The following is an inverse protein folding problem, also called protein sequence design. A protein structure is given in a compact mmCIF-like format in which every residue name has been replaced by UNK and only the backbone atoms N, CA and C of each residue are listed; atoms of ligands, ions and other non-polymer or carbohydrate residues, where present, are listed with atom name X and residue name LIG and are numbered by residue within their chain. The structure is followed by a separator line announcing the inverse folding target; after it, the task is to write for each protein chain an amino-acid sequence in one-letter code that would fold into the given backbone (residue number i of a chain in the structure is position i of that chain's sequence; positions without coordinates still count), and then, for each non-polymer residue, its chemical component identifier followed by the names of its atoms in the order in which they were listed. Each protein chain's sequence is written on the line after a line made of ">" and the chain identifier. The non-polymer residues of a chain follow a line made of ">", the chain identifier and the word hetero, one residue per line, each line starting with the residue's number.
data_IF_163480974600
#
_entry.id   IF_163480974600
#
_cell.length_a   1.000
_cell.length_b   1.000
_cell.length_c   1.000
_cell.angle_alpha   90.00
_cell.angle_beta   90.00
_cell.angle_gamma   90.00
#
_symmetry.space_group_name_H-M   'P 1'
#
loop_
_entity.id
_entity.type
_entity.pdbx_description
1 polymer ?
#
# COMPACT_ATOMS: atom_id res chain seq x y z
N UNK A 1 -14.19 -31.46 12.32
CA UNK A 1 -13.93 -30.44 11.20
C UNK A 1 -11.77 -29.68 11.50
N UNK A 2 -11.41 -29.40 10.99
CA UNK A 2 -10.22 -29.14 11.19
C UNK A 2 -10.50 -27.79 11.25
N UNK A 3 -9.95 -26.96 12.92
CA UNK A 3 -9.99 -25.54 12.85
C UNK A 3 -9.15 -25.23 11.92
N UNK A 4 -9.54 -23.50 12.12
CA UNK A 4 -7.97 -22.47 12.06
C UNK A 4 -6.68 -22.98 12.47
N UNK A 5 -6.14 -22.74 11.10
CA UNK A 5 -4.00 -22.67 11.49
C UNK A 5 -3.67 -20.95 11.16
N UNK A 6 -3.37 -20.55 12.04
CA UNK A 6 -2.44 -19.27 11.48
C UNK A 6 -0.68 -19.75 11.81
N UNK A 7 -0.15 -19.18 11.26
CA UNK A 7 1.19 -18.80 11.31
C UNK A 7 1.91 -17.20 10.97
N UNK A 8 3.38 -16.99 11.32
CA UNK A 8 3.95 -15.40 11.48
C UNK A 8 5.08 -15.87 10.94
N UNK A 9 5.35 -14.88 10.33
CA UNK A 9 6.88 -15.14 9.80
C UNK A 9 7.06 -13.18 9.65
N UNK A 10 8.94 -13.14 10.08
CA UNK A 10 9.09 -11.85 9.12
C UNK A 10 10.70 -12.37 9.30
N UNK A 11 11.01 -11.29 8.53
CA UNK A 11 12.02 -10.60 8.31
C UNK A 11 13.21 -9.37 8.34
N UNK A 12 14.04 -8.35 8.64
CA UNK A 12 14.59 -7.01 8.38
C UNK A 12 14.75 -7.18 6.87
N UNK A 13 14.54 -6.33 6.37
CA UNK A 13 14.52 -5.54 5.00
C UNK A 13 14.87 -4.31 4.70
N UNK A 14 16.27 -3.67 5.82
CA UNK A 14 16.73 -2.86 6.03
C UNK A 14 17.55 -2.87 5.07
N UNK A 15 17.61 -1.55 4.07
CA UNK A 15 18.97 -1.61 3.40
C UNK A 15 20.47 -1.02 3.51
N UNK A 16 21.53 -0.96 2.86
CA UNK A 16 22.70 -0.75 3.64
C UNK A 16 22.22 1.23 3.55
N UNK A 17 23.14 1.72 4.38
CA UNK A 17 22.94 3.00 4.60
C UNK A 17 23.58 3.41 3.44
N UNK A 18 23.33 4.90 2.26
CA UNK A 18 23.71 5.33 1.41
C UNK A 18 22.71 4.99 0.10
N UNK A 19 21.83 4.25 0.31
CA UNK A 19 20.92 4.23 -0.96
C UNK A 19 19.78 5.09 -0.66
N UNK A 20 19.48 5.85 -1.84
CA UNK A 20 18.12 6.51 -2.37
C UNK A 20 16.87 5.93 -1.34
N UNK A 21 16.60 7.29 -0.65
CA UNK A 21 15.09 7.09 -0.35
C UNK A 21 13.79 7.52 -1.46
N UNK A 22 12.94 7.00 -0.78
CA UNK A 22 11.77 6.85 -2.16
C UNK A 22 10.85 7.96 -2.02
N UNK A 23 9.97 9.02 -2.79
CA UNK A 23 8.64 8.95 -2.83
C UNK A 23 8.60 11.07 -2.41
N UNK A 24 9.66 11.75 -2.04
CA UNK A 24 10.14 13.48 -2.28
C UNK A 24 10.92 14.46 -3.23
N UNK A 25 10.05 15.31 -3.56
CA UNK A 25 11.17 16.10 -4.45
C UNK A 25 11.72 15.77 -5.77
N UNK A 26 12.25 16.11 -6.71
CA UNK A 26 13.32 16.09 -7.77
C UNK A 26 14.66 16.12 -7.80
N UNK A 27 15.24 14.69 -7.72
CA UNK A 27 17.07 14.44 -7.70
C UNK A 27 17.26 14.91 -6.86
N UNK A 28 16.72 15.17 -5.66
CA UNK A 28 17.26 15.47 -3.87
C UNK A 28 18.48 14.86 -3.68
N UNK A 29 19.03 13.80 -4.25
CA UNK A 29 19.97 13.08 -3.74
C UNK A 29 19.68 12.62 -1.95
N UNK A 30 18.27 12.00 -2.15
CA UNK A 30 17.99 11.68 -0.81
C UNK A 30 18.69 10.75 0.15
N UNK A 31 19.92 10.24 0.40
CA UNK A 31 20.28 8.96 0.61
C UNK A 31 19.96 8.65 2.07
N UNK A 32 20.00 7.44 2.57
CA UNK A 32 19.88 7.10 3.95
C UNK A 32 20.86 6.97 4.77
N UNK A 33 20.77 7.90 5.91
CA UNK A 33 22.31 8.41 6.69
C UNK A 33 22.40 8.02 7.79
N UNK A 34 21.19 7.25 8.37
CA UNK A 34 21.08 6.53 9.66
C UNK A 34 19.40 5.18 9.65
N UNK A 35 19.45 4.72 10.68
CA UNK A 35 17.87 3.64 10.82
C UNK A 35 17.47 3.98 11.89
N UNK A 36 16.41 4.88 12.04
CA UNK A 36 15.57 5.08 13.31
C UNK A 36 14.91 3.91 13.67
N UNK A 37 14.21 3.01 12.77
CA UNK A 37 13.94 2.03 13.64
C UNK A 37 13.87 0.89 11.87
N UNK A 38 13.76 0.04 12.73
CA UNK A 38 14.10 -1.56 11.30
C UNK A 38 13.06 -1.51 10.44
N UNK A 39 13.26 -1.50 9.05
CA UNK A 39 11.91 -1.77 7.91
C UNK A 39 12.07 -3.24 8.02
N UNK A 40 10.36 -3.95 8.07
CA UNK A 40 10.40 -5.57 7.78
C UNK A 40 9.40 -5.83 6.92
N UNK A 41 9.50 -6.91 6.74
CA UNK A 41 8.98 -7.50 5.49
C UNK A 41 7.93 -9.06 6.66
N UNK A 42 6.87 -8.87 6.71
CA UNK A 42 5.94 -9.60 8.01
C UNK A 42 4.74 -10.27 6.86
N UNK A 43 4.86 -11.41 7.21
CA UNK A 43 3.69 -12.51 6.65
C UNK A 43 2.93 -13.41 7.81
N UNK A 44 1.83 -13.22 7.43
CA UNK A 44 0.89 -14.59 7.88
C UNK A 44 0.53 -15.36 6.94
N UNK A 45 0.64 -16.98 7.61
CA UNK A 45 -0.06 -17.77 6.82
C UNK A 45 -1.35 -18.16 7.56
N UNK A 46 -2.29 -18.73 6.52
CA UNK A 46 -3.66 -19.48 7.39
C UNK A 46 -3.73 -20.59 6.29
N UNK A 47 -4.45 -21.27 7.44
CA UNK A 47 -4.89 -22.54 6.53
C UNK A 47 -6.53 -22.55 7.36
N UNK A 48 -7.26 -22.93 6.77
CA UNK A 48 -8.96 -23.62 7.08
C UNK A 48 -8.58 -24.67 5.88
N UNK A 49 -9.63 -25.89 6.37
CA UNK A 49 -9.28 -27.37 5.47
C UNK A 49 -8.52 -27.38 4.55
N UNK A 50 -9.03 -26.90 2.82
CA UNK A 50 -7.76 -27.22 1.86
C UNK A 50 -7.42 -25.87 1.30
N UNK A 51 -8.17 -24.67 2.30
CA UNK A 51 -7.91 -23.47 1.30
C UNK A 51 -6.71 -23.51 2.28
N UNK A 52 -6.12 -22.74 1.65
CA UNK A 52 -4.39 -21.73 2.23
C UNK A 52 -4.23 -20.08 2.17
N UNK A 53 -4.37 -19.32 2.43
CA UNK A 53 -3.47 -17.94 2.10
C UNK A 53 -2.25 -17.93 2.63
N UNK A 54 -1.73 -16.63 2.14
CA UNK A 54 -0.82 -16.25 2.45
C UNK A 54 -0.35 -14.67 2.23
N UNK A 55 -0.61 -14.06 3.60
CA UNK A 55 -0.38 -12.60 3.18
C UNK A 55 0.92 -11.87 3.97
N UNK A 56 1.26 -10.94 3.11
CA UNK A 56 2.71 -10.41 2.98
C UNK A 56 2.17 -9.04 3.14
N UNK A 57 2.91 -7.74 4.27
CA UNK A 57 3.47 -6.70 4.21
C UNK A 57 4.31 -6.40 4.56
N UNK A 58 5.01 -5.52 3.82
CA UNK A 58 6.72 -5.17 3.73
C UNK A 58 6.79 -3.34 3.98
N UNK A 59 7.55 -3.17 4.56
CA UNK A 59 8.02 -1.65 5.47
C UNK A 59 8.86 -0.86 4.10
N UNK A 60 7.83 -0.63 2.74
CA UNK A 60 8.62 -0.34 1.80
C UNK A 60 7.68 1.00 0.87
N UNK A 61 8.20 1.23 -0.02
CA UNK A 61 7.23 2.66 -1.07
C UNK A 61 5.95 1.86 -1.49
N UNK A 62 6.46 0.90 -2.24
CA UNK A 62 5.71 -0.03 -3.30
C UNK A 62 6.32 -1.15 -3.92
N UNK A 63 5.99 -1.50 -5.09
CA UNK A 63 6.26 -2.96 -5.99
C UNK A 63 5.47 -2.43 -7.37
N UNK A 64 6.34 -2.67 -8.19
CA UNK A 64 5.89 -2.89 -10.00
C UNK A 64 5.11 -3.78 -9.46
N UNK A 65 4.18 -3.86 -10.78
CA UNK A 65 2.84 -5.02 -10.79
C UNK A 65 3.51 -6.59 -11.07
N UNK A 66 4.57 -5.80 -12.41
CA UNK A 66 5.69 -7.31 -12.56
C UNK A 66 6.70 -7.83 -11.02
N UNK A 67 7.17 -7.23 -10.61
CA UNK A 67 7.65 -7.19 -9.74
C UNK A 67 7.09 -7.89 -8.46
N UNK A 68 5.99 -7.58 -8.32
CA UNK A 68 5.06 -8.14 -6.88
C UNK A 68 4.34 -9.81 -7.47
N UNK A 69 3.62 -9.60 -8.64
CA UNK A 69 3.50 -11.20 -9.71
C UNK A 69 4.79 -12.18 -9.64
N UNK A 70 5.98 -11.68 -9.75
CA UNK A 70 7.24 -12.53 -9.58
C UNK A 70 7.23 -13.33 -8.52
N UNK A 71 7.43 -12.30 -7.66
CA UNK A 71 7.71 -12.67 -5.69
C UNK A 71 6.37 -13.35 -5.36
N UNK A 72 5.09 -13.19 -5.99
CA UNK A 72 3.98 -14.02 -5.29
C UNK A 72 4.15 -15.26 -6.30
N UNK A 73 4.35 -15.61 -6.99
CA UNK A 73 4.61 -16.56 -7.76
C UNK A 73 5.54 -17.78 -7.56
N UNK A 74 6.55 -17.08 -6.59
CA UNK A 74 7.38 -17.87 -5.68
C UNK A 74 6.66 -18.62 -4.58
N UNK A 75 6.18 -17.32 -3.91
CA UNK A 75 5.45 -18.30 -2.79
C UNK A 75 4.22 -18.96 -2.88
N UNK A 76 3.92 -18.42 -3.98
CA UNK A 76 2.69 -19.56 -4.35
C UNK A 76 3.25 -20.57 -4.85
N UNK A 77 4.15 -21.07 -5.71
CA UNK A 77 5.05 -22.13 -5.84
C UNK A 77 5.52 -22.97 -5.23
N UNK A 78 6.56 -22.36 -3.67
CA UNK A 78 7.00 -23.04 -2.81
C UNK A 78 5.83 -23.31 -1.90
N UNK A 79 4.68 -22.95 -1.94
CA UNK A 79 3.65 -23.73 -1.00
C UNK A 79 2.32 -24.64 -1.59
N UNK A 80 2.73 -25.03 -2.81
CA UNK A 80 1.65 -25.74 -3.36
C UNK A 80 0.30 -24.91 -3.62
N UNK A 81 0.07 -23.05 -3.47
CA UNK A 81 -0.93 -22.84 -3.56
C UNK A 81 -1.40 -22.07 -4.80
N UNK A 82 -2.66 -21.67 -5.03
CA UNK A 82 -3.19 -20.56 -6.04
C UNK A 82 -1.99 -19.22 -5.96
N UNK A 83 -1.48 -18.58 -6.83
CA UNK A 83 -1.22 -17.24 -7.05
C UNK A 83 -2.54 -16.51 -5.97
N UNK A 84 -3.47 -16.75 -6.67
CA UNK A 84 -4.41 -15.45 -6.17
C UNK A 84 -4.44 -15.43 -4.46
N UNK A 85 -4.21 -16.71 -3.87
CA UNK A 85 -4.01 -17.06 -2.59
C UNK A 85 -3.19 -16.17 -1.69
N UNK A 86 -2.37 -15.84 -2.16
CA UNK A 86 -1.28 -14.69 -1.88
C UNK A 86 -1.54 -13.53 -2.18
N UNK A 87 -1.55 -12.44 -0.83
CA UNK A 87 -1.80 -11.03 -0.89
C UNK A 87 -0.45 -10.23 -0.19
N UNK A 88 0.42 -9.54 -1.42
CA UNK A 88 1.57 -8.72 -1.22
C UNK A 88 1.61 -7.17 -1.04
N UNK A 89 1.26 -6.57 -0.07
CA UNK A 89 1.23 -5.21 -0.12
C UNK A 89 2.52 -4.17 0.36
N UNK A 90 2.52 -3.12 0.33
CA UNK A 90 3.72 -2.54 0.86
C UNK A 90 2.89 -1.05 2.08
N UNK A 91 3.40 -0.92 3.04
CA UNK A 91 3.22 0.10 4.06
C UNK A 91 3.29 1.51 3.57
N UNK A 92 3.92 1.24 2.16
CA UNK A 92 3.89 2.63 1.59
C UNK A 92 5.07 3.57 2.16
N UNK A 93 5.59 3.82 3.03
CA UNK A 93 6.75 4.20 3.68
C UNK A 93 7.56 5.37 2.59
N UNK A 94 7.40 6.29 3.20
CA UNK A 94 8.30 7.34 2.42
C UNK A 94 9.80 7.52 2.93
N UNK A 95 10.07 6.81 3.72
CA UNK A 95 11.17 6.82 4.82
C UNK A 95 11.96 5.48 4.57
N UNK A 96 11.97 4.98 3.61
CA UNK A 96 12.31 3.67 3.25
C UNK A 96 13.25 3.74 1.33
N UNK A 97 13.60 2.97 1.26
CA UNK A 97 14.60 2.78 -0.19
C UNK A 97 13.23 2.85 -1.33
N UNK A 98 14.07 3.38 -2.54
CA UNK A 98 13.71 2.88 -3.76
C UNK A 98 13.33 1.31 -4.12
N UNK A 99 12.10 1.19 -3.98
CA UNK A 99 11.90 -0.13 -4.82
C UNK A 99 10.72 -0.21 -6.48
N UNK A 100 10.84 0.90 -6.59
CA UNK A 100 9.90 0.98 -7.74
C UNK A 100 10.45 2.07 -8.48
N UNK A 101 10.88 1.97 -10.04
CA UNK A 101 11.36 3.40 -11.11
C UNK A 101 10.11 3.98 -10.71
N UNK A 102 10.60 5.19 -9.91
CA UNK A 102 9.90 6.52 -10.13
C UNK A 102 11.01 7.73 -10.04
N UNK A 103 11.46 8.09 -11.43
CA UNK A 103 12.34 8.60 -11.92
C UNK A 103 11.96 10.20 -11.30
N UNK A 104 13.66 10.63 -10.91
CA UNK A 104 13.93 11.93 -9.97
C UNK A 104 12.92 11.75 -8.16
N UNK A 105 12.25 10.93 -7.95
CA UNK A 105 11.86 10.38 -6.38
C UNK A 105 12.79 9.72 -5.63
N UNK A 106 14.22 8.98 -6.11
CA UNK A 106 14.93 8.22 -5.94
C UNK A 106 15.23 7.26 -6.69
N UNK A 107 16.46 6.83 -6.81
CA UNK A 107 17.19 5.43 -7.82
C UNK A 107 16.97 4.08 -7.11
N UNK A 108 16.71 3.17 -8.02
CA UNK A 108 16.40 1.80 -7.20
C UNK A 108 17.93 0.99 -7.45
N UNK A 109 18.10 0.49 -6.49
CA UNK A 109 19.19 -0.94 -6.39
C UNK A 109 19.05 -2.03 -6.59
N UNK A 110 19.41 -2.43 -7.49
CA UNK A 110 19.18 -3.77 -7.87
C UNK A 110 19.64 -4.64 -7.34
N UNK A 111 20.68 -4.74 -6.45
CA UNK A 111 21.33 -5.79 -5.56
C UNK A 111 19.97 -5.73 -4.31
N UNK A 112 19.96 -4.89 -3.71
CA UNK A 112 18.74 -4.35 -2.71
C UNK A 112 17.65 -5.22 -3.20
N UNK A 113 17.04 -5.15 -4.12
CA UNK A 113 15.55 -5.45 -4.70
C UNK A 113 15.58 -6.90 -5.08
N UNK A 114 17.20 -8.01 -5.38
CA UNK A 114 17.63 -8.89 -5.05
C UNK A 114 17.29 -9.31 -3.60
N UNK A 115 17.79 -8.89 -3.12
CA UNK A 115 18.02 -9.34 -1.44
C UNK A 115 16.15 -9.06 -0.72
N UNK A 116 15.54 -7.71 -0.98
CA UNK A 116 14.00 -7.98 -1.00
C UNK A 116 13.22 -8.85 -1.07
N UNK A 117 13.36 -9.09 -2.42
CA UNK A 117 12.68 -10.56 -2.85
C UNK A 117 12.50 -11.79 -1.90
N UNK A 118 14.20 -12.19 -1.71
CA UNK A 118 14.38 -13.04 -0.97
C UNK A 118 13.64 -13.11 0.33
N UNK A 119 13.88 -12.59 1.36
CA UNK A 119 13.71 -11.74 2.75
C UNK A 119 11.85 -11.61 2.87
N UNK A 120 11.07 -11.12 1.26
CA UNK A 120 10.17 -11.28 1.80
C UNK A 120 9.44 -12.90 1.45
N UNK A 121 10.17 -13.60 0.54
CA UNK A 121 9.94 -15.20 0.58
C UNK A 121 10.34 -15.63 1.56
N UNK A 122 11.49 -15.42 2.00
CA UNK A 122 11.71 -16.28 3.54
C UNK A 122 10.89 -15.45 4.91
N UNK A 123 9.94 -14.35 4.59
CA UNK A 123 8.76 -14.41 5.51
C UNK A 123 8.38 -15.13 5.55
N UNK A 124 7.31 -15.25 4.47
CA UNK A 124 6.38 -16.24 3.90
C UNK A 124 6.75 -17.70 4.12
N UNK A 125 7.72 -18.32 3.96
CA UNK A 125 8.24 -19.47 4.31
C UNK A 125 8.53 -19.52 5.91
N UNK A 126 8.61 -18.56 6.73
CA UNK A 126 8.57 -18.73 8.16
C UNK A 126 7.29 -18.78 8.68
N UNK A 127 6.22 -18.23 7.71
CA UNK A 127 5.36 -18.04 8.06
C UNK A 127 4.45 -19.59 8.40
N UNK A 128 4.60 -19.96 7.25
CA UNK A 128 4.45 -21.72 6.76
C UNK A 128 4.56 -22.51 7.38
N UNK A 129 5.76 -22.68 8.24
CA UNK A 129 6.61 -23.52 8.72
C UNK A 129 6.31 -24.15 10.09
N UNK A 130 5.42 -23.24 11.10
CA UNK A 130 5.05 -23.41 12.22
C UNK A 130 3.17 -22.77 12.54
N UNK A 131 2.60 -23.40 11.76
CA UNK A 131 1.01 -22.83 12.12
C UNK A 131 0.15 -23.22 13.13
N UNK A 132 -0.47 -23.07 13.85
CA UNK A 132 -0.84 -23.54 15.29
C UNK A 132 -2.27 -23.08 14.80
N UNK A 133 -2.98 -23.60 15.88
CA UNK A 133 -4.87 -23.53 16.10
C UNK A 133 -4.57 -22.46 16.70
N UNK A 134 -6.02 -21.46 15.86
CA UNK A 134 -6.46 -20.26 16.49
C UNK A 134 -7.33 -19.86 16.40
N UNK A 135 -8.40 -19.68 17.08
CA UNK A 135 -9.75 -18.75 17.15
C UNK A 135 -9.56 -17.21 16.65
N UNK A 136 -10.63 -16.97 15.22
CA UNK A 136 -10.68 -15.37 14.67
C UNK A 136 -11.71 -14.77 15.52
N UNK A 137 -11.17 -13.46 15.05
CA UNK A 137 -12.29 -12.58 15.36
C UNK A 137 -11.95 -11.63 14.82
N UNK A 138 -12.92 -10.56 14.43
CA UNK A 138 -12.67 -9.22 13.82
C UNK A 138 -13.69 -8.37 14.24
N UNK A 139 -13.34 -6.71 14.29
CA UNK A 139 -13.37 -5.83 14.75
C UNK A 139 -13.75 -3.84 14.16
N UNK A 140 -14.44 -3.68 13.76
CA UNK A 140 -14.34 -2.50 13.51
C UNK A 140 -14.74 -1.32 14.53
N UNK A 141 -13.82 -0.62 14.54
CA UNK A 141 -13.50 0.89 15.58
C UNK A 141 -12.91 2.29 14.93
N UNK A 142 -14.25 3.07 15.66
CA UNK A 142 -13.91 4.27 14.65
C UNK A 142 -12.65 5.07 16.14
N UNK A 143 -11.92 5.43 15.51
CA UNK A 143 -10.91 6.04 15.99
C UNK A 143 -10.88 7.60 15.84
N UNK A 144 -9.82 8.33 16.90
CA UNK A 144 -9.58 9.54 16.51
C UNK A 144 -8.95 9.64 14.73
N UNK A 145 -9.32 10.38 14.22
CA UNK A 145 -8.60 10.24 12.75
C UNK A 145 -6.71 10.73 12.67
N UNK A 146 -6.30 9.35 12.45
CA UNK A 146 -5.02 9.60 12.55
C UNK A 146 -4.33 10.87 10.97
N UNK A 147 -5.67 10.73 10.40
CA UNK A 147 -5.22 11.24 8.92
C UNK A 147 -6.43 12.35 8.60
N UNK A 148 -5.93 12.96 7.93
CA UNK A 148 -7.13 14.52 7.54
C UNK A 148 -6.89 14.21 5.57
N UNK A 149 -8.11 14.44 4.69
CA UNK A 149 -7.68 14.95 3.27
C UNK A 149 -6.91 15.83 3.25
N UNK A 150 -5.88 15.78 2.69
CA UNK A 150 -4.86 17.27 2.23
C UNK A 150 -5.01 17.65 1.28
N UNK A 151 -5.72 17.47 0.41
CA UNK A 151 -6.19 18.21 -1.18
C UNK A 151 -7.44 18.85 -0.66
N UNK A 152 -8.44 18.92 0.76
CA UNK A 152 -9.64 19.81 1.04
C UNK A 152 -9.26 20.40 2.29
N UNK A 153 -8.24 19.85 2.94
CA UNK A 153 -7.64 20.37 4.19
C UNK A 153 -8.87 19.97 5.10
N UNK A 154 -9.59 19.08 5.32
CA UNK A 154 -10.47 19.03 6.67
C UNK A 154 -10.55 17.70 6.58
N UNK A 155 -12.00 17.02 6.98
CA UNK A 155 -11.94 15.51 7.48
C UNK A 155 -12.98 14.86 6.65
N UNK A 156 -13.46 15.72 5.35
CA UNK A 156 -14.47 14.86 4.28
C UNK A 156 -13.96 14.12 3.79
N UNK A 157 -14.19 12.67 4.01
CA UNK A 157 -14.04 11.47 2.98
C UNK A 157 -12.75 10.83 3.49
N UNK A 158 -12.43 10.88 4.71
CA UNK A 158 -11.79 10.22 5.43
C UNK A 158 -12.38 8.82 6.07
N UNK A 159 -11.70 8.16 6.41
CA UNK A 159 -11.95 6.87 6.85
C UNK A 159 -11.58 6.59 8.04
N UNK A 160 -12.29 6.80 9.19
CA UNK A 160 -11.70 7.01 10.69
C UNK A 160 -11.54 5.70 11.60
N UNK A 161 -12.30 4.50 10.66
CA UNK A 161 -12.34 3.19 11.11
C UNK A 161 -11.40 1.92 11.04
N UNK A 162 -10.53 2.11 12.27
CA UNK A 162 -9.37 0.86 12.46
C UNK A 162 -9.88 -0.29 12.27
N UNK A 163 -9.74 -1.30 10.85
CA UNK A 163 -10.21 -2.26 10.96
C UNK A 163 -9.09 -3.36 11.74
N UNK A 164 -9.87 -4.46 12.74
CA UNK A 164 -8.93 -5.34 12.82
C UNK A 164 -9.55 -6.51 13.07
N UNK A 165 -8.62 -7.71 12.64
CA UNK A 165 -8.87 -8.96 12.69
C UNK A 165 -7.16 -9.60 13.79
N UNK A 166 -8.42 -10.56 14.64
CA UNK A 166 -7.09 -11.37 15.68
C UNK A 166 -7.41 -12.76 15.27
N UNK A 167 -6.22 -13.16 15.36
CA UNK A 167 -6.27 -14.78 15.68
C UNK A 167 -5.41 -15.08 17.12
N UNK A 168 -6.07 -15.33 18.22
CA UNK A 168 -6.00 -15.91 18.98
C UNK A 168 -5.10 -17.10 19.18
N UNK A 169 -3.78 -17.36 19.69
CA UNK A 169 -3.18 -18.71 19.64
C UNK A 169 -3.01 -18.85 21.25
N UNK A 170 -2.52 -20.46 21.37
CA UNK A 170 -2.00 -20.58 22.78
C UNK A 170 -0.49 -19.22 23.36
N UNK A 171 0.13 -19.03 21.66
CA UNK A 171 1.55 -18.72 22.59
C UNK A 171 1.38 -16.96 21.98
N UNK A 172 -0.03 -16.31 22.09
CA UNK A 172 0.09 -15.17 21.96
C UNK A 172 -1.16 -14.53 20.66
N UNK A 173 -1.40 -13.52 20.25
CA UNK A 173 -1.89 -13.01 19.61
C UNK A 173 -1.74 -12.43 18.00
N UNK A 174 -1.77 -12.69 16.46
CA UNK A 174 -1.61 -12.46 15.61
C UNK A 174 -2.64 -11.31 14.92
N UNK A 175 -2.30 -10.03 14.60
CA UNK A 175 -3.47 -9.43 14.17
C UNK A 175 -3.11 -8.98 12.76
N UNK A 176 -4.34 -8.35 11.96
CA UNK A 176 -3.97 -8.40 10.42
C UNK A 176 -4.77 -6.48 11.06
N UNK A 177 -4.42 -5.72 10.61
CA UNK A 177 -4.34 -4.25 10.62
C UNK A 177 -5.06 -3.64 9.75
N UNK A 178 -5.78 -2.35 9.66
CA UNK A 178 -5.86 -2.09 8.37
C UNK A 178 -6.28 -0.57 8.55
N UNK A 179 -5.67 0.91 8.20
CA UNK A 179 -6.01 1.96 8.34
C UNK A 179 -5.76 2.72 7.19
N UNK A 180 -6.17 3.81 6.79
CA UNK A 180 -6.36 4.62 5.63
C UNK A 180 -5.68 6.37 6.16
N UNK A 181 -4.00 6.71 6.21
CA UNK A 181 -3.53 7.46 5.91
C UNK A 181 -1.79 7.59 5.62
N UNK A 182 -1.57 8.59 4.91
CA UNK A 182 0.01 8.17 4.09
C UNK A 182 0.92 8.10 5.26
N UNK A 183 1.99 7.56 4.96
CA UNK A 183 2.92 6.94 6.09
C UNK A 183 4.28 8.18 5.95
N UNK A 184 3.91 9.39 6.19
CA UNK A 184 4.74 10.72 5.95
C UNK A 184 5.32 11.63 6.93
N UNK A 185 4.86 10.61 7.79
CA UNK A 185 5.72 11.75 9.02
C UNK A 185 6.97 12.55 8.86
N UNK A 186 7.73 11.53 8.82
CA UNK A 186 8.59 12.34 8.88
C UNK A 186 9.15 13.24 7.46
N UNK A 187 8.11 13.70 6.70
CA UNK A 187 8.73 14.41 5.03
C UNK A 187 10.15 13.97 4.67
N UNK A 188 11.09 15.14 4.19
CA UNK A 188 12.25 14.88 3.82
C UNK A 188 13.44 14.43 4.48
N UNK A 189 13.41 13.75 5.74
CA UNK A 189 14.68 13.74 6.19
C UNK A 189 15.23 12.03 5.70
N UNK A 190 16.36 12.09 6.18
CA UNK A 190 17.14 11.29 5.28
C UNK A 190 17.34 9.66 6.90
N UNK A 191 16.96 9.85 7.53
CA UNK A 191 16.72 8.09 8.21
C UNK A 191 16.02 7.46 7.85
N UNK A 192 16.06 5.96 7.99
CA UNK A 192 15.48 5.19 7.55
C UNK A 192 14.25 4.94 8.38
N UNK A 193 12.74 4.39 8.58
CA UNK A 193 11.59 4.81 9.73
C UNK A 193 10.58 3.86 8.77
N UNK A 194 9.71 2.61 9.24
CA UNK A 194 8.39 2.04 9.12
C UNK A 194 7.64 3.22 9.29
N UNK A 195 7.92 4.02 9.93
CA UNK A 195 6.98 5.45 9.63
C UNK A 195 5.58 4.92 11.22
N UNK A 196 4.92 5.75 10.87
CA UNK A 196 3.37 5.24 11.78
C UNK A 196 2.90 3.90 12.13
N UNK A 197 2.82 3.12 10.30
CA UNK A 197 2.36 2.04 10.25
C UNK A 197 3.46 0.97 11.34
N UNK A 198 4.72 0.78 11.25
CA UNK A 198 5.47 0.34 11.77
C UNK A 198 5.94 0.45 13.35
N UNK A 199 5.63 2.02 13.58
CA UNK A 199 5.31 2.47 15.22
C UNK A 199 4.28 1.53 15.77
N UNK A 200 3.02 1.35 15.13
CA UNK A 200 1.67 0.49 15.52
C UNK A 200 2.00 -0.95 15.90
N UNK A 201 3.18 -1.46 15.08
CA UNK A 201 3.19 -2.82 14.74
C UNK A 201 4.08 -2.80 15.98
N UNK A 202 5.21 -2.07 16.27
CA UNK A 202 6.38 -1.38 17.54
C UNK A 202 5.59 -2.38 18.44
N UNK A 203 4.70 -0.92 18.87
CA UNK A 203 3.78 -0.87 19.80
C UNK A 203 3.27 -1.66 20.58
N UNK A 204 2.75 -3.05 19.89
CA UNK A 204 1.95 -4.63 19.45
C UNK A 204 2.71 -5.46 19.72
N UNK A 205 4.37 -5.70 19.36
CA UNK A 205 5.17 -6.71 19.53
C UNK A 205 5.81 -6.63 20.96
N UNK A 206 5.95 -5.05 21.62
CA UNK A 206 6.34 -4.62 23.12
C UNK A 206 5.34 -5.74 23.94
N UNK A 207 4.17 -5.80 23.73
CA UNK A 207 3.16 -6.32 24.49
C UNK A 207 3.37 -7.92 23.90
N UNK A 208 3.84 -8.73 23.62
CA UNK A 208 4.44 -10.16 23.11
C UNK A 208 3.61 -10.79 22.23
N UNK A 209 2.64 -9.88 21.46
CA UNK A 209 2.12 -9.99 20.01
C UNK A 209 2.58 -9.46 18.74
N UNK A 210 1.72 -10.12 17.71
CA UNK A 210 2.43 -10.09 16.30
C UNK A 210 1.07 -9.04 15.81
N UNK A 211 2.20 -8.26 14.82
CA UNK A 211 1.06 -7.68 14.07
C UNK A 211 1.13 -7.91 12.63
N UNK A 212 0.58 -7.30 11.46
CA UNK A 212 0.77 -6.98 9.70
C UNK A 212 -0.48 -5.89 9.92
N UNK A 213 0.72 -4.98 9.15
CA UNK A 213 -0.15 -3.74 8.76
C UNK A 213 -0.24 -3.77 7.01
N UNK A 214 -1.77 -3.07 7.06
CA UNK A 214 -2.14 -3.33 5.28
C UNK A 214 -2.49 -1.49 5.32
N UNK A 215 -1.67 -1.16 4.60
CA UNK A 215 -2.85 0.31 4.04
C UNK A 215 -3.86 0.70 3.41
N UNK A 216 -5.20 1.52 4.05
CA UNK A 216 -5.90 1.47 3.24
C UNK A 216 -5.62 2.45 2.34
N UNK A 217 -6.93 3.05 1.62
CA UNK A 217 -7.17 3.73 0.40
C UNK A 217 -6.90 5.12 1.17
N UNK A 218 -5.51 5.73 0.50
CA UNK A 218 -5.32 6.88 1.69
C UNK A 218 -4.65 8.36 0.52
N UNK A 219 -4.37 7.69 -0.49
CA UNK A 219 -4.55 8.43 -1.94
C UNK A 219 -4.14 10.13 -1.50
N UNK A 220 -5.94 10.87 -0.94
CA UNK A 220 -5.64 11.84 -0.85
C UNK A 220 -5.54 12.51 1.14
N UNK A 221 -5.22 11.34 1.59
CA UNK A 221 -4.89 11.66 3.08
C UNK A 221 -3.38 11.62 3.95
N UNK A 222 -3.49 12.59 4.57
CA UNK A 222 -2.07 12.86 5.28
C UNK A 222 -2.38 12.62 6.55
N UNK A 223 -1.08 12.06 7.45
CA UNK A 223 -1.59 12.19 9.16
C UNK A 223 -1.57 13.74 9.44
N UNK A 224 -2.58 14.24 10.48
CA UNK A 224 -3.15 14.90 11.09
C UNK A 224 -2.01 16.14 11.50
N UNK A 225 -0.86 15.54 12.00
CA UNK A 225 0.23 16.82 12.16
C UNK A 225 0.82 17.26 11.25
N UNK A 226 0.47 16.53 10.00
CA UNK A 226 0.86 17.50 9.08
C UNK A 226 0.28 18.67 8.25
N UNK A 227 -1.19 18.88 9.04
CA UNK A 227 -1.80 20.33 9.00
C UNK A 227 -0.76 21.54 9.68
N UNK A 228 -0.18 21.63 10.80
CA UNK A 228 0.75 22.73 10.66
C UNK A 228 2.48 22.68 10.84
N UNK A 229 2.97 20.91 10.82
CA UNK A 229 4.21 20.91 10.88
C UNK A 229 4.45 19.69 10.05
N UNK A 230 4.47 20.31 8.73
CA UNK A 230 4.70 19.37 7.74
C UNK A 230 6.34 19.20 7.42
N UNK A 231 6.05 17.77 7.36
CA UNK A 231 7.60 16.60 7.37
C UNK A 231 8.19 17.06 8.69
N UNK A 232 7.91 17.93 10.02
CA UNK A 232 8.22 17.62 11.26
C UNK A 232 8.49 16.78 11.88
N UNK A 233 7.37 15.83 12.08
CA UNK A 233 7.51 14.68 12.86
C UNK A 233 8.49 14.31 13.54
N UNK A 234 8.45 13.36 14.57
CA UNK A 234 9.14 13.03 15.38
C UNK A 234 9.04 11.17 15.99
N UNK A 235 9.93 10.82 16.37
CA UNK A 235 9.64 9.69 17.14
C UNK A 235 8.67 9.89 18.65
N UNK A 236 8.54 10.69 19.21
CA UNK A 236 7.38 10.51 19.76
C UNK A 236 5.86 10.86 19.41
N UNK A 237 5.80 11.85 18.31
CA UNK A 237 4.49 11.41 17.31
C UNK A 237 4.37 10.09 16.82
N UNK A 238 5.40 9.14 16.40
CA UNK A 238 4.96 7.55 15.88
C UNK A 238 4.88 7.38 17.19
N UNK A 239 5.78 7.24 18.43
CA UNK A 239 5.27 6.67 19.68
C UNK A 239 3.24 6.88 20.19
N UNK A 240 3.01 8.33 20.12
CA UNK A 240 1.85 8.61 20.55
C UNK A 240 0.91 7.80 19.49
N UNK A 241 1.01 8.14 18.02
CA UNK A 241 0.21 7.40 17.34
C UNK A 241 0.42 5.70 17.44
N UNK A 242 1.11 4.90 17.55
CA UNK A 242 1.08 3.75 18.25
C UNK A 242 0.22 3.47 19.32
N UNK A 243 0.41 4.36 20.27
CA UNK A 243 -0.41 4.04 21.67
C UNK A 243 -1.74 4.34 21.53
N UNK A 244 -2.24 5.50 20.58
CA UNK A 244 -3.57 5.61 20.32
C UNK A 244 -4.05 4.21 19.35
N UNK A 245 -3.46 3.64 18.51
CA UNK A 245 -4.01 2.59 17.84
C UNK A 245 -3.71 1.47 18.45
N UNK A 246 -2.38 1.36 19.41
CA UNK A 246 -2.96 0.10 20.24
C UNK A 246 -3.77 -0.34 21.42
N UNK A 247 -4.47 1.43 21.94
CA UNK A 247 -5.54 1.54 23.26
C UNK A 247 -7.14 1.43 22.45
N UNK A 248 -6.82 1.45 21.49
CA UNK A 248 -8.09 1.42 20.32
C UNK A 248 -8.42 -0.02 20.20
N UNK A 249 -6.99 -0.62 19.66
CA UNK A 249 -7.15 -2.43 19.04
C UNK A 249 -7.69 -2.83 20.38
N UNK A 250 -7.38 -2.74 21.68
CA UNK A 250 -7.61 -3.15 22.97
C UNK A 250 -8.99 -3.50 23.31
N UNK A 251 -9.54 -1.72 23.19
CA UNK A 251 -11.10 -1.90 22.89
C UNK A 251 -11.58 -2.73 22.02
N UNK A 252 -11.26 -2.74 20.87
CA UNK A 252 -12.22 -3.30 19.93
C UNK A 252 -12.20 -4.49 19.89
N UNK A 253 -11.37 -5.05 20.78
CA UNK A 253 -10.70 -6.63 20.60
C UNK A 253 -12.20 -7.40 21.77
N UNK A 254 -11.89 -6.21 23.02
CA UNK A 254 -12.99 -7.04 24.15
C UNK A 254 -14.53 -7.49 23.24
N UNK A 255 -14.47 -6.57 22.67
CA UNK A 255 -16.11 -6.79 22.10
C UNK A 255 -15.81 -7.64 20.66
N UNK A 256 -14.85 -7.83 20.56
CA UNK A 256 -14.89 -8.89 19.02
C UNK A 256 -15.44 -10.31 19.24
N UNK A 257 -16.13 -10.62 18.55
CA UNK A 257 -17.39 -12.02 18.16
C UNK A 257 -16.30 -13.14 17.51
N UNK A 258 -15.96 -14.17 18.30
CA UNK A 258 -15.23 -15.47 17.93
C UNK A 258 -16.12 -15.55 17.07
N UNK A 259 -15.76 -16.01 15.43
CA UNK A 259 -16.17 -16.90 14.50
C UNK A 259 -15.78 -18.34 14.53
N UNK A 260 -16.92 -18.94 14.10
CA UNK A 260 -16.71 -20.66 14.85
C UNK A 260 -16.41 -21.27 13.48
N UNK A 261 -16.79 -21.12 12.04
CA UNK A 261 -16.50 -21.94 10.91
C UNK A 261 -16.04 -20.28 9.83
N UNK A 262 -14.26 -20.58 10.13
CA UNK A 262 -13.61 -19.28 9.21
C UNK A 262 -13.26 -20.16 7.96
N UNK A 263 -13.74 -19.91 7.11
CA UNK A 263 -13.95 -20.18 5.75
C UNK A 263 -12.44 -19.28 5.56
N UNK A 264 -11.88 -19.90 3.96
CA UNK A 264 -10.82 -19.17 3.13
C UNK A 264 -10.84 -18.91 2.62
N UNK A 265 -11.43 -17.85 1.09
CA UNK A 265 -11.72 -17.82 -0.19
C UNK A 265 -10.37 -16.39 -0.77
N UNK A 266 -10.30 -17.18 -2.20
CA UNK A 266 -9.78 -15.82 -2.87
C UNK A 266 -9.59 -16.06 -4.52
N UNK A 267 -9.98 -14.76 -5.04
CA UNK A 267 -10.23 -14.65 -5.96
C UNK A 267 -9.00 -13.40 -6.90
N UNK A 268 -9.32 -13.62 -8.03
CA UNK A 268 -8.41 -12.88 -9.16
C UNK A 268 -8.64 -12.16 -10.21
N UNK A 269 -9.05 -11.15 -10.34
CA UNK A 269 -9.27 -10.66 -11.58
C UNK A 269 -8.28 -9.72 -12.46
N UNK A 270 -7.83 -9.75 -13.43
CA UNK A 270 -7.11 -9.18 -14.42
C UNK A 270 -7.77 -7.99 -14.95
N UNK A 271 -7.45 -6.58 -15.13
CA UNK A 271 -8.39 -5.89 -16.12
C UNK A 271 -6.83 -4.93 -16.57
N UNK A 272 -7.66 -4.39 -17.70
CA UNK A 272 -7.32 -3.39 -18.24
C UNK A 272 -7.49 -1.40 -17.84
N UNK A 273 -6.31 -0.66 -17.78
CA UNK A 273 -6.76 0.57 -16.99
C UNK A 273 -6.62 1.66 -18.37
N UNK A 274 -7.41 2.28 -19.14
CA UNK A 274 -7.34 3.11 -19.80
C UNK A 274 -6.45 4.52 -19.55
N UNK A 275 -5.64 4.57 -20.23
CA UNK A 275 -4.67 5.91 -20.81
C UNK A 275 -5.10 7.03 -21.87
N UNK A 276 -5.34 8.30 -20.99
CA UNK A 276 -5.35 9.32 -22.46
C UNK A 276 -4.09 9.70 -22.67
N UNK A 277 -3.08 9.42 -23.74
CA UNK A 277 -1.96 8.79 -24.49
C UNK A 277 -1.67 10.58 -25.22
N UNK A 278 -1.16 11.43 -24.57
CA UNK A 278 -1.15 12.65 -25.69
C UNK A 278 -0.18 12.74 -26.61
N UNK A 279 -0.37 13.69 -27.81
CA UNK A 279 0.33 13.82 -28.81
C UNK A 279 1.62 14.58 -28.33
N UNK A 280 2.78 15.09 -29.76
CA UNK A 280 3.14 15.61 -29.48
C UNK A 280 3.63 16.99 -28.93
N UNK A 281 2.95 18.08 -29.11
CA UNK A 281 2.55 19.20 -29.10
C UNK A 281 2.35 19.35 -27.31
N UNK A 282 0.77 18.27 -27.17
CA UNK A 282 0.56 18.39 -25.21
C UNK A 282 1.33 17.56 -24.68
N UNK A 283 2.71 16.85 -24.89
CA UNK A 283 3.72 16.63 -24.29
C UNK A 283 4.58 17.41 -24.19
N UNK A 284 5.14 18.57 -24.97
CA UNK A 284 5.72 19.67 -24.84
C UNK A 284 5.12 20.85 -24.05
N UNK A 285 3.72 20.93 -24.51
CA UNK A 285 3.04 21.96 -23.54
C UNK A 285 2.94 21.18 -21.87
N UNK A 286 2.85 20.53 -21.67
CA UNK A 286 3.42 19.42 -20.06
C UNK A 286 4.23 19.85 -19.68
N UNK A 287 5.45 19.35 -20.03
CA UNK A 287 6.71 19.84 -19.35
C UNK A 287 6.97 21.19 -19.67
N UNK A 288 6.81 22.17 -20.36
CA UNK A 288 7.18 23.42 -19.88
C UNK A 288 6.33 23.93 -19.00
N UNK A 289 4.64 23.78 -18.66
CA UNK A 289 4.20 23.67 -17.60
C UNK A 289 4.37 23.07 -16.32
N UNK A 290 5.26 22.10 -16.31
CA UNK A 290 5.56 21.98 -15.29
C UNK A 290 6.81 22.30 -14.96
N UNK A 291 7.83 22.51 -15.59
CA UNK A 291 8.80 23.20 -15.35
C UNK A 291 8.59 24.85 -15.01
N UNK A 292 7.83 25.46 -15.20
CA UNK A 292 7.15 26.73 -14.58
C UNK A 292 6.39 26.97 -13.30
N UNK A 293 5.78 26.11 -13.05
CA UNK A 293 4.87 25.47 -12.10
C UNK A 293 5.82 25.37 -10.45
N UNK A 294 6.90 23.96 -11.25
CA UNK A 294 8.22 23.71 -10.01
C UNK A 294 9.19 24.32 -10.15
N UNK A 295 9.48 25.25 -10.37
CA UNK A 295 10.32 26.42 -11.07
C UNK A 295 11.89 26.71 -9.87
N UNK A 296 10.80 26.75 -8.28
CA UNK A 296 11.31 26.74 -7.38
C UNK A 296 12.05 25.65 -6.83
N UNK A 297 11.66 24.27 -7.62
CA UNK A 297 12.78 23.12 -6.92
C UNK A 297 13.62 22.74 -8.23
N UNK A 298 15.16 22.68 -7.36
CA UNK A 298 16.19 22.94 -8.60
C UNK A 298 16.10 21.69 -9.25
N UNK A 299 15.97 20.76 -9.08
CA UNK A 299 15.61 18.95 -9.87
C UNK A 299 14.36 19.73 -10.78
N UNK A 300 13.32 20.18 -11.10
CA UNK A 300 12.52 20.15 -11.35
C UNK A 300 12.65 20.32 -13.49
N UNK A 301 13.31 21.37 -13.43
CA UNK A 301 13.73 21.07 -14.65
C UNK A 301 14.36 20.52 -15.75
N UNK A 302 15.35 19.38 -14.84
CA UNK A 302 15.57 18.20 -15.35
C UNK A 302 14.50 17.36 -15.39
N UNK A 303 13.48 17.26 -14.40
CA UNK A 303 12.74 16.21 -14.30
C UNK A 303 11.98 16.51 -15.78
N UNK A 304 11.20 17.51 -16.15
CA UNK A 304 10.59 17.95 -16.86
C UNK A 304 11.01 17.97 -18.32
N UNK A 305 12.54 17.69 -18.70
CA UNK A 305 12.97 17.38 -19.59
C UNK A 305 13.08 15.96 -19.62
N UNK A 306 13.69 15.42 -18.89
CA UNK A 306 13.41 13.68 -19.00
C UNK A 306 12.62 13.42 -19.19
N UNK A 307 11.26 13.70 -18.30
CA UNK A 307 9.68 12.83 -18.53
C UNK A 307 9.24 13.05 -20.33
N UNK A 308 9.56 14.75 -20.60
CA UNK A 308 9.64 14.75 -22.18
C UNK A 308 10.18 13.95 -23.38
N UNK A 309 11.33 13.62 -22.86
CA UNK A 309 12.05 12.71 -23.85
C UNK A 309 11.76 11.61 -23.79
N UNK A 310 11.16 10.91 -22.16
CA UNK A 310 10.61 9.22 -22.41
C UNK A 310 8.56 9.59 -22.61
N UNK A 311 8.72 9.91 -22.63
CA UNK A 311 7.02 10.39 -22.76
C UNK A 311 7.37 10.61 -24.81
N UNK A 312 7.86 11.30 -25.12
CA UNK A 312 7.59 11.02 -26.80
C UNK A 312 7.89 9.89 -27.23
N UNK A 313 9.15 9.08 -26.66
CA UNK A 313 9.35 7.67 -27.24
C UNK A 313 8.37 6.62 -26.97
N UNK A 314 8.24 6.87 -25.83
CA UNK A 314 6.86 5.71 -25.34
C UNK A 314 5.63 6.06 -25.87
N UNK A 315 5.06 6.83 -26.46
CA UNK A 315 4.10 7.86 -26.88
C UNK A 315 3.16 7.04 -28.62
N UNK A 316 4.27 6.85 -29.41
CA UNK A 316 4.13 5.34 -30.34
C UNK A 316 3.95 4.56 -30.00
N UNK A 317 3.93 3.84 -29.12
CA UNK A 317 3.86 2.34 -28.62
C UNK A 317 2.47 2.08 -27.80
N UNK A 318 2.56 3.36 -26.98
CA UNK A 318 1.31 3.48 -25.86
C UNK A 318 -0.23 3.75 -26.83
N UNK A 319 0.01 4.52 -27.73
CA UNK A 319 -1.60 4.77 -29.02
C UNK A 319 -1.71 3.89 -29.39
N UNK A 320 -1.05 2.92 -29.49
CA UNK A 320 -1.26 1.68 -30.29
C UNK A 320 -1.81 0.67 -29.46
N UNK A 321 -1.57 0.41 -28.26
CA UNK A 321 -1.99 -0.04 -26.84
C UNK A 321 -2.17 1.09 -25.49
N UNK A 322 -3.55 1.85 -25.27
CA UNK A 322 -3.35 2.99 -24.83
C UNK A 322 -3.96 2.54 -23.20
N UNK A 323 -3.57 1.11 -22.35
CA UNK A 323 -3.53 0.84 -21.05
C UNK A 323 -2.30 0.41 -20.35
N UNK A 324 -2.62 0.50 -19.25
CA UNK A 324 -2.08 -0.20 -18.30
C UNK A 324 -2.31 -1.38 -18.26
N UNK A 325 -1.62 -2.50 -18.56
CA UNK A 325 -2.57 -4.34 -19.01
C UNK A 325 -1.76 -4.63 -17.40
N UNK A 326 -2.86 -5.89 -17.45
CA UNK A 326 -2.73 -6.92 -16.48
C UNK A 326 -2.93 -6.42 -14.83
N UNK A 327 -2.92 -5.42 -14.77
CA UNK A 327 -3.86 -4.44 -13.47
C UNK A 327 -4.62 -5.78 -12.52
N UNK A 328 -3.81 -6.52 -11.35
CA UNK A 328 -4.35 -6.90 -10.45
C UNK A 328 -5.59 -6.43 -10.01
N UNK A 329 -6.64 -7.22 -9.52
CA UNK A 329 -7.93 -7.00 -8.45
C UNK A 329 -8.10 -8.23 -7.80
N UNK A 330 -7.64 -8.13 -6.45
CA UNK A 330 -8.13 -9.72 -5.92
C UNK A 330 -9.00 -8.91 -4.75
N UNK A 331 -9.34 -9.85 -4.25
CA UNK A 331 -10.19 -9.90 -3.35
C UNK A 331 -10.20 -11.27 -2.43
N UNK A 332 -10.40 -11.19 -1.05
CA UNK A 332 -9.78 -12.45 -0.36
C UNK A 332 -11.03 -12.17 1.11
N UNK A 333 -10.87 -13.68 1.66
CA UNK A 333 -12.24 -13.77 2.44
C UNK A 333 -11.82 -14.49 3.96
N UNK A 334 -11.68 -14.03 5.00
CA UNK A 334 -11.51 -15.09 6.45
C UNK A 334 -12.60 -14.84 6.95
N UNK A 335 -13.12 -16.09 7.05
CA UNK A 335 -14.51 -16.00 7.52
C UNK A 335 -15.34 -14.57 6.90
N UNK A 336 -16.09 -13.76 7.90
CA UNK A 336 -16.78 -12.90 7.56
C UNK A 336 -16.38 -11.69 6.75
N UNK A 337 -14.54 -11.67 7.62
CA UNK A 337 -13.66 -10.26 6.89
C UNK A 337 -13.52 -10.38 5.47
N UNK A 338 -13.83 -9.50 4.63
CA UNK A 338 -13.63 -9.74 3.52
C UNK A 338 -12.31 -8.31 3.41
N UNK A 339 -10.93 -8.61 2.45
CA UNK A 339 -10.48 -7.70 1.36
C UNK A 339 -10.86 -7.45 0.47
N UNK A 340 -10.28 -6.61 0.22
CA UNK A 340 -9.93 -5.94 -1.60
C UNK A 340 -8.54 -5.16 -2.02
N UNK A 341 -7.88 -5.74 -2.39
CA UNK A 341 -6.15 -5.80 -2.64
C UNK A 341 -6.29 -4.70 -4.02
N UNK A 342 -5.71 -3.20 -3.96
CA UNK A 342 -5.93 -3.26 -5.17
C UNK A 342 -4.11 -2.50 -5.19
N UNK A 343 -3.74 -2.22 -6.83
CA UNK A 343 -2.30 -2.32 -6.96
C UNK A 343 -2.35 -0.51 -7.28
N UNK A 344 -2.45 1.04 -5.94
CA UNK A 344 -2.21 2.04 -6.25
C UNK A 344 -2.11 2.82 -5.18
N UNK A 345 -2.30 3.77 -5.27
CA UNK A 345 -2.57 4.73 -4.20
C UNK A 345 -3.98 5.88 -4.44
N UNK A 346 -5.32 4.93 -4.35
CA UNK A 346 -6.34 5.14 -4.28
C UNK A 346 -6.66 6.41 -3.25
N UNK A 347 -7.44 6.74 -3.81
CA UNK A 347 -8.21 7.79 -2.85
C UNK A 347 -9.50 7.52 -1.69
N UNK A 348 -9.51 7.79 -0.81
CA UNK A 348 -10.28 7.19 0.14
C UNK A 348 -11.12 6.94 0.37
N UNK A 349 -12.54 7.94 -0.57
CA UNK A 349 -13.83 7.87 -0.98
C UNK A 349 -14.12 6.28 -1.87
N UNK A 350 -13.36 6.04 -2.68
CA UNK A 350 -13.62 4.79 -3.34
C UNK A 350 -13.27 4.12 -2.71
N UNK A 351 -12.85 3.64 -1.54
CA UNK A 351 -12.78 2.59 -0.33
C UNK A 351 -14.12 2.30 0.55
N UNK A 352 -14.86 3.95 0.64
CA UNK A 352 -15.46 4.47 1.77
C UNK A 352 -16.81 3.76 0.53
N UNK A 353 -17.28 3.95 -0.63
CA UNK A 353 -17.92 3.20 -1.92
C UNK A 353 -17.65 1.88 -1.38
N UNK A 354 -17.15 0.87 -1.56
CA UNK A 354 -17.10 0.09 -1.37
C UNK A 354 -17.61 -0.72 -0.26
N UNK A 355 -17.20 -0.67 1.06
CA UNK A 355 -17.24 -0.47 2.32
C UNK A 355 -18.90 -0.34 2.28
N UNK A 356 -19.72 0.66 1.96
CA UNK A 356 -20.96 1.00 2.17
C UNK A 356 -22.23 -0.41 1.26
N UNK A 357 -21.29 -1.41 0.20
CA UNK A 357 -22.14 -2.18 0.16
C UNK A 357 -21.98 -3.44 0.24
N UNK A 358 -20.36 -3.75 1.03
CA UNK A 358 -19.49 -5.13 0.77
C UNK A 358 -19.01 -4.96 2.62
N UNK A 359 -19.34 -4.27 3.53
CA UNK A 359 -19.07 -4.31 4.81
C UNK A 359 -19.12 -6.16 5.82
N UNK A 360 -18.73 -6.26 6.56
CA UNK A 360 -16.75 -6.07 6.48
C UNK A 360 -15.87 -5.97 6.01
N UNK A 361 -15.41 -5.04 5.35
CA UNK A 361 -14.17 -5.17 4.06
C UNK A 361 -13.17 -4.46 4.98
N UNK A 362 -11.85 -4.74 4.68
CA UNK A 362 -10.61 -4.30 4.74
C UNK A 362 -10.43 -3.62 2.83
N UNK A 363 -10.15 -2.02 2.69
CA UNK A 363 -9.53 -1.74 1.20
C UNK A 363 -7.75 -1.89 1.84
N UNK A 364 -7.60 -2.56 0.86
CA UNK A 364 -6.09 -2.57 0.58
C UNK A 364 -5.65 -1.86 -0.59
N UNK A 365 -4.86 -0.67 0.02
CA UNK A 365 -3.64 0.01 -1.49
C UNK A 365 -2.35 -0.89 -1.13
N UNK A 366 -1.65 -0.16 -2.38
CA UNK A 366 -0.54 -1.05 -2.85
C UNK A 366 -0.10 -2.55 -2.33
N UNK A 367 -1.01 -2.74 -3.00
CA UNK A 367 -1.53 -3.93 -2.96
C UNK A 367 -1.17 -4.99 -4.56
N UNK A 368 0.04 -5.80 -4.69
CA UNK A 368 0.01 -6.65 -5.63
C UNK A 368 0.45 -5.57 -6.91
N UNK A 369 1.51 -4.58 -6.36
CA UNK A 369 1.74 -3.42 -7.37
C UNK A 369 1.18 -1.98 -6.94
N UNK A 370 1.99 -1.27 -8.20
CA UNK A 370 1.66 0.37 -7.75
C UNK A 370 1.49 1.09 -8.79
N UNK A 371 0.57 1.23 -9.40
CA UNK A 371 0.16 1.90 -11.25
C UNK A 371 -0.18 3.57 -11.05
N UNK A 372 0.13 3.81 -9.65
CA UNK A 372 0.07 5.48 -9.45
C UNK A 372 -1.24 5.72 -8.71
N UNK A 373 -1.34 6.88 -9.03
CA UNK A 373 -2.90 7.91 -8.29
C UNK A 373 -4.15 7.33 -8.65
N UNK A 374 -5.35 6.73 -8.14
CA UNK A 374 -6.32 6.41 -8.68
C UNK A 374 -7.38 7.81 -8.10
N UNK A 375 -7.56 8.69 -8.63
CA UNK A 375 -8.57 9.66 -8.39
C UNK A 375 -9.68 9.21 -8.13
N UNK A 376 -11.00 10.08 -7.18
CA UNK A 376 -12.37 9.93 -7.92
C UNK A 376 -12.95 10.74 -9.19
N UNK A 377 -13.93 9.87 -10.06
CA UNK A 377 -14.62 10.51 -11.06
C UNK A 377 -14.43 11.88 -11.41
N UNK A 378 -14.69 12.45 -10.09
CA UNK A 378 -15.03 13.92 -9.84
C UNK A 378 -14.07 15.21 -9.87
N UNK A 379 -12.65 14.23 -9.67
CA UNK A 379 -11.69 15.07 -9.19
C UNK A 379 -10.77 15.13 -10.99
N UNK A 380 -11.49 14.74 -12.10
CA UNK A 380 -10.90 14.88 -13.09
C UNK A 380 -11.06 16.34 -13.92
N UNK A 381 -12.44 16.82 -13.14
CA UNK A 381 -12.83 18.43 -13.42
C UNK A 381 -11.45 19.29 -13.31
N UNK A 382 -10.76 19.17 -12.36
CA UNK A 382 -9.83 19.97 -12.20
C UNK A 382 -8.51 19.77 -12.88
N UNK A 383 -8.38 20.02 -13.76
CA UNK A 383 -7.25 20.35 -14.89
C UNK A 383 -6.22 20.70 -14.39
N UNK A 384 -5.64 21.48 -13.12
CA UNK A 384 -4.70 21.46 -12.36
C UNK A 384 -4.51 20.03 -11.40
N UNK A 385 -5.41 18.95 -11.17
CA UNK A 385 -4.90 17.87 -9.93
C UNK A 385 -3.66 17.24 -10.31
N UNK A 386 -3.42 16.94 -9.12
CA UNK A 386 -1.79 16.67 -8.74
C UNK A 386 -2.36 15.20 -9.10
N UNK A 387 -3.22 14.48 -8.37
CA UNK A 387 -3.44 13.17 -8.80
C UNK A 387 -3.54 12.39 -10.13
N UNK A 388 -4.39 13.48 -11.10
CA UNK A 388 -4.84 13.24 -12.23
C UNK A 388 -3.90 13.48 -13.40
N UNK A 389 -3.32 14.51 -13.21
CA UNK A 389 -2.10 14.81 -14.25
C UNK A 389 -1.07 15.22 -13.52
N UNK A 390 -0.45 15.10 -12.80
CA UNK A 390 1.05 15.76 -12.72
C UNK A 390 1.55 14.09 -11.72
N UNK A 391 1.07 13.58 -10.78
CA UNK A 391 1.33 12.21 -10.80
C UNK A 391 1.49 10.94 -11.42
N UNK A 392 0.72 11.04 -12.71
CA UNK A 392 1.09 9.97 -13.89
C UNK A 392 2.46 10.38 -14.33
N UNK A 393 3.22 11.38 -14.34
CA UNK A 393 4.72 11.54 -14.53
C UNK A 393 5.89 10.83 -13.92
N UNK A 394 5.49 10.60 -12.95
CA UNK A 394 6.57 10.08 -11.82
C UNK A 394 6.65 8.28 -11.95
N UNK A 395 5.23 7.62 -12.32
CA UNK A 395 4.55 6.69 -12.85
C UNK A 395 4.80 6.29 -14.07
N UNK A 396 6.03 7.22 -15.35
CA UNK A 396 6.13 7.17 -16.55
C UNK A 396 4.92 6.41 -17.11
N UNK A 397 3.76 6.89 -16.56
CA UNK A 397 2.28 7.10 -17.19
C UNK A 397 1.84 8.65 -17.95
N UNK A 398 1.10 7.81 -18.89
CA UNK A 398 0.31 9.33 -19.03
C UNK A 398 -0.87 9.09 -17.95
N UNK A 399 -2.23 10.00 -18.17
CA UNK A 399 -3.26 10.41 -17.39
C UNK A 399 -4.13 9.23 -17.69
N UNK A 400 -4.76 8.50 -16.52
CA UNK A 400 -5.80 7.92 -16.61
C UNK A 400 -7.08 8.74 -17.59
N UNK A 401 -7.94 8.21 -18.13
CA UNK A 401 -9.09 7.97 -18.68
C UNK A 401 -10.13 8.41 -17.69
N UNK A 402 -10.72 9.67 -17.69
CA UNK A 402 -11.73 9.69 -16.11
C UNK A 402 -13.08 8.34 -16.54
N UNK A 403 -13.01 8.20 -15.32
CA UNK A 403 -14.06 6.86 -15.00
C UNK A 403 -13.18 5.61 -14.87
N UNK A 404 -12.33 5.62 -14.77
CA UNK A 404 -11.13 4.87 -13.85
C UNK A 404 -11.82 4.20 -12.39
N UNK A 405 -12.17 5.33 -12.00
CA UNK A 405 -12.77 4.91 -10.17
C UNK A 405 -13.32 3.66 -11.00
N UNK A 406 -14.87 3.75 -11.65
CA UNK A 406 -15.94 3.03 -12.24
C UNK A 406 -15.53 1.19 -12.28
N UNK A 407 -14.36 1.61 -13.58
CA UNK A 407 -13.21 0.61 -13.69
C UNK A 407 -13.51 -0.53 -12.12
N UNK A 408 -12.50 0.33 -11.48
CA UNK A 408 -11.93 -0.48 -10.19
C UNK A 408 -13.19 -1.26 -9.09
N UNK A 409 -14.52 -0.31 -8.79
CA UNK A 409 -15.57 -0.51 -7.98
C UNK A 409 -16.39 -1.84 -8.95
N UNK A 410 -16.42 -1.37 -10.32
CA UNK A 410 -17.19 -2.55 -11.11
C UNK A 410 -16.12 -3.95 -10.78
N UNK A 411 -14.90 -4.42 -11.09
CA UNK A 411 -14.08 -4.81 -11.07
C UNK A 411 -13.73 -5.48 -9.71
N UNK A 412 -14.16 -4.66 -8.08
CA UNK A 412 -13.54 -4.92 -7.11
C UNK A 412 -14.84 -6.12 -6.60
N UNK A 413 -16.23 -5.41 -7.29
CA UNK A 413 -17.18 -5.90 -7.12
C UNK A 413 -17.33 -7.51 -7.65
N UNK A 414 -17.42 -7.18 -8.74
CA UNK A 414 -17.04 -9.17 -9.36
C UNK A 414 -16.33 -9.95 -8.70
N UNK A 415 -15.18 -9.39 -8.43
CA UNK A 415 -14.01 -10.47 -7.46
C UNK A 415 -14.22 -10.57 -6.01
N UNK A 416 -15.36 -9.59 -5.76
CA UNK A 416 -15.72 -9.75 -4.18
C UNK A 416 -17.23 -11.08 -4.52
N UNK A 417 -17.87 -11.37 -5.40
CA UNK A 417 -18.71 -12.08 -5.37
C UNK A 417 -18.37 -13.18 -5.98
N UNK A 418 -16.74 -13.64 -6.22
CA UNK A 418 -16.76 -14.48 -6.68
C UNK A 418 -15.85 -15.32 -5.52
N UNK A 419 -15.73 -14.58 -3.97
CA UNK A 419 -15.53 -15.91 -3.30
C UNK A 419 -16.89 -16.34 -2.26
#
# INVERSE_FOLDING_TARGET
>A
MSGLRVGYGEKVITPPLGIDLCGYGFYLDRKAESVLDELKARAVFLRSNDQTLILVSADIIGFTVEDADAIRVDIAAAHGIPRASVLLAATHTHSGPATQPLPGLGEVDAAYMKRLRTRIVEAAAGAAASPRRAEFAYALETIEPLGFNRRKKNFCGVDPVLKAATFRTPEGKIYLLNYACHPVVFGRKTHISADWPGAVVREIEKAGDKALFFQGFCGDIDPVLQMNRWGEGTSEDLFMIGDLVLRRLMKAERYAVSQMDVRLAAAECRIEIPLAVYDKRTIEREAADFRKKYSQFPGAGRFAEEWKARALAAAPAMRKFPFVRNVPVQALAVGGLKIVALPGEFFCEIGLKLQKTDAPLMPVGYANGNIGYIPADKDFRDAADYACYCAPMFYQLFPFVPGVERTFLGASRKALRAL
#
